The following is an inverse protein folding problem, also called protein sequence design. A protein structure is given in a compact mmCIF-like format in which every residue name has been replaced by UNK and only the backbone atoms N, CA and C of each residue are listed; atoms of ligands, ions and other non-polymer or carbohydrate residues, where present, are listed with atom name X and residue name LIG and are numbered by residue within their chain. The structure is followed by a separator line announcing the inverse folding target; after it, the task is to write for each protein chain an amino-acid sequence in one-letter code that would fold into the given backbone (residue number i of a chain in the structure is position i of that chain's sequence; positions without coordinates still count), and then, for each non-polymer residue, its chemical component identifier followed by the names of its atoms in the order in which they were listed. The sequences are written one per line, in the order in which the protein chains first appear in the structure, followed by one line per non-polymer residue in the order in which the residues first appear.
data_IF_140171273884
#
_entry.id   IF_140171273884
#
_cell.length_a   1.000
_cell.length_b   1.000
_cell.length_c   1.000
_cell.angle_alpha   90.00
_cell.angle_beta   90.00
_cell.angle_gamma   90.00
#
_symmetry.space_group_name_H-M   'P 1'
#
loop_
_entity.id
_entity.type
_entity.pdbx_description
1 polymer ?
#
# COMPACT_ATOMS: atom_id res chain seq x y z
N UNK A 1 34.18 26.66 24.34
CA UNK A 1 33.59 26.60 22.68
C UNK A 1 31.88 27.22 22.39
N UNK A 2 30.90 26.33 23.47
CA UNK A 2 29.94 27.06 23.57
C UNK A 2 29.47 28.13 23.93
N UNK A 3 30.75 28.71 25.00
CA UNK A 3 30.11 30.01 26.30
C UNK A 3 30.42 31.17 25.45
N UNK A 4 31.72 30.69 24.71
CA UNK A 4 32.65 31.93 23.46
C UNK A 4 31.51 32.38 22.70
N UNK A 5 30.97 31.15 22.06
CA UNK A 5 29.88 31.65 21.29
C UNK A 5 28.66 32.07 21.60
N UNK A 6 28.43 31.85 22.72
CA UNK A 6 27.35 32.91 23.55
C UNK A 6 27.39 33.91 24.22
N UNK A 7 28.45 34.45 24.72
CA UNK A 7 29.05 35.79 24.31
C UNK A 7 29.49 36.40 23.19
N UNK A 8 30.01 35.92 22.35
CA UNK A 8 29.83 36.58 21.00
C UNK A 8 28.59 36.67 20.35
N UNK A 9 27.47 36.09 20.74
CA UNK A 9 25.89 36.52 20.41
C UNK A 9 25.38 37.50 21.18
N UNK A 10 25.87 37.84 22.23
CA UNK A 10 25.40 37.93 23.24
C UNK A 10 25.71 39.79 22.91
N UNK A 11 27.33 39.95 22.61
CA UNK A 11 28.02 41.06 22.39
C UNK A 11 27.61 41.59 21.16
N UNK A 12 27.08 41.28 20.32
CA UNK A 12 26.37 41.69 18.68
C UNK A 12 25.50 41.79 19.08
N UNK A 13 24.12 40.84 19.60
CA UNK A 13 22.75 41.88 20.38
C UNK A 13 23.13 43.20 20.96
N UNK A 14 23.68 43.26 21.96
CA UNK A 14 24.36 44.41 22.87
C UNK A 14 24.66 45.56 21.91
N UNK A 15 25.27 45.46 20.53
CA UNK A 15 26.24 46.46 19.91
C UNK A 15 25.31 46.99 19.08
N UNK A 16 24.12 46.12 18.76
CA UNK A 16 22.99 46.81 17.75
C UNK A 16 22.01 47.85 18.46
N UNK A 17 22.04 49.10 18.33
CA UNK A 17 20.89 49.91 18.79
C UNK A 17 18.96 49.46 18.65
N UNK A 18 19.06 48.73 17.06
CA UNK A 18 17.52 48.57 16.96
C UNK A 18 17.44 47.15 16.66
N UNK A 19 16.72 46.18 17.15
CA UNK A 19 16.10 45.13 16.79
C UNK A 19 16.47 45.10 15.59
N UNK A 20 14.93 45.63 15.16
CA UNK A 20 15.32 45.82 13.40
C UNK A 20 16.26 46.06 12.56
N UNK A 21 17.29 46.19 12.35
CA UNK A 21 18.54 46.20 12.13
C UNK A 21 19.25 44.64 12.15
N UNK A 22 18.80 44.50 13.56
CA UNK A 22 19.90 42.86 13.62
C UNK A 22 18.11 42.01 12.40
N UNK A 23 17.59 41.95 12.63
CA UNK A 23 16.65 40.99 11.73
C UNK A 23 16.90 41.26 10.26
N UNK A 24 17.22 42.87 9.90
CA UNK A 24 17.22 43.07 8.28
C UNK A 24 18.67 42.69 8.15
N UNK A 25 19.79 41.79 8.76
CA UNK A 25 21.04 41.48 8.57
C UNK A 25 20.99 40.00 8.28
N UNK A 26 19.63 39.21 8.94
CA UNK A 26 20.06 38.01 8.82
C UNK A 26 18.73 37.92 7.69
N UNK A 27 17.91 38.61 7.13
CA UNK A 27 16.99 38.69 6.53
C UNK A 27 17.71 38.20 5.05
N UNK A 28 18.43 38.43 4.28
CA UNK A 28 19.43 37.80 3.11
C UNK A 28 19.18 36.43 3.00
N UNK A 29 19.44 36.28 4.15
CA UNK A 29 20.17 34.92 4.22
C UNK A 29 18.88 33.73 4.31
N UNK A 30 17.53 34.36 4.98
CA UNK A 30 16.34 33.37 5.13
C UNK A 30 15.95 33.54 4.20
N UNK A 31 16.07 34.94 3.37
CA UNK A 31 14.88 34.84 2.07
C UNK A 31 15.87 33.80 0.34
N UNK A 32 17.00 34.41 0.51
CA UNK A 32 18.18 33.66 -0.53
C UNK A 32 18.39 32.20 0.01
N UNK A 33 18.21 31.94 1.27
CA UNK A 33 18.77 30.77 1.08
C UNK A 33 17.31 29.43 1.78
N UNK A 34 16.87 29.98 2.71
CA UNK A 34 15.11 29.51 3.53
C UNK A 34 14.25 29.24 2.16
N UNK A 35 14.11 30.59 1.95
CA UNK A 35 13.01 30.54 0.37
C UNK A 35 12.72 29.81 -0.72
N UNK A 36 14.08 29.83 -0.96
CA UNK A 36 14.21 28.94 -2.48
C UNK A 36 14.15 26.91 -1.63
N UNK A 37 14.63 26.87 -0.74
CA UNK A 37 14.69 25.24 0.04
C UNK A 37 13.00 25.36 0.38
N UNK A 38 12.40 25.91 0.57
CA UNK A 38 10.86 26.07 1.15
C UNK A 38 10.36 25.58 -0.40
N UNK A 39 10.58 26.48 -1.01
CA UNK A 39 9.84 27.01 -2.64
C UNK A 39 10.10 24.69 -3.40
N UNK A 40 10.89 24.61 -3.17
CA UNK A 40 11.65 23.42 -3.87
C UNK A 40 10.61 22.50 -2.79
N UNK A 41 10.66 22.01 -1.18
CA UNK A 41 9.54 21.06 -0.99
C UNK A 41 8.19 21.35 -1.27
N UNK A 42 7.74 22.51 -1.53
CA UNK A 42 6.15 23.16 -1.73
C UNK A 42 6.25 22.21 -3.00
N UNK A 43 6.64 22.80 -4.31
CA UNK A 43 6.77 22.15 -5.80
C UNK A 43 6.70 20.29 -5.34
N UNK A 44 7.86 20.07 -4.86
CA UNK A 44 7.89 18.51 -4.77
C UNK A 44 6.58 17.73 -3.96
N UNK A 45 5.76 18.46 -2.96
CA UNK A 45 4.76 17.66 -2.35
C UNK A 45 3.28 17.99 -3.28
N UNK A 46 3.33 19.39 -3.97
CA UNK A 46 2.12 19.53 -5.17
C UNK A 46 2.61 18.65 -6.58
N UNK A 47 3.49 18.22 -7.06
CA UNK A 47 4.34 17.33 -7.78
C UNK A 47 3.49 16.14 -7.32
N UNK A 48 3.86 15.54 -6.03
CA UNK A 48 3.95 14.26 -5.54
C UNK A 48 1.74 14.03 -5.44
N UNK A 49 1.36 14.84 -4.87
CA UNK A 49 0.11 15.24 -4.67
C UNK A 49 -1.06 15.03 -5.94
N UNK A 50 -0.45 15.86 -7.18
CA UNK A 50 -0.59 15.63 -8.73
C UNK A 50 -0.38 14.29 -9.39
N UNK A 51 0.45 13.43 -8.95
CA UNK A 51 0.60 12.48 -9.25
C UNK A 51 0.09 11.60 -8.43
N UNK A 52 -0.24 11.16 -7.08
CA UNK A 52 -1.60 10.79 -6.46
C UNK A 52 -2.79 10.24 -6.90
N UNK A 53 -2.98 12.08 -7.11
CA UNK A 53 -4.69 12.50 -8.01
C UNK A 53 -4.42 11.51 -8.96
N UNK A 54 -3.64 11.86 -10.09
CA UNK A 54 -3.84 10.74 -11.64
C UNK A 54 -3.57 10.02 -11.61
N UNK A 55 -3.44 9.26 -10.41
CA UNK A 55 -2.86 7.47 -10.58
C UNK A 55 -4.17 7.06 -10.26
N UNK A 56 -5.11 7.93 -9.34
CA UNK A 56 -6.58 7.38 -9.42
C UNK A 56 -7.35 7.26 -10.68
N UNK A 57 -7.21 7.94 -11.41
CA UNK A 57 -7.91 7.65 -12.94
C UNK A 57 -6.99 6.73 -13.72
N UNK A 58 -5.65 6.29 -13.47
CA UNK A 58 -5.04 4.79 -14.28
C UNK A 58 -5.93 3.75 -13.15
N UNK A 59 -6.47 4.47 -12.46
CA UNK A 59 -7.23 2.41 -11.63
C UNK A 59 -8.07 1.88 -12.67
N UNK A 60 -8.97 2.72 -13.22
CA UNK A 60 -9.99 2.27 -14.22
C UNK A 60 -9.34 1.57 -15.37
N UNK A 61 -7.99 1.42 -15.92
CA UNK A 61 -7.68 0.47 -16.75
C UNK A 61 -6.68 -0.09 -16.19
N UNK A 62 -6.57 -0.83 -14.96
CA UNK A 62 -5.78 -1.88 -14.57
C UNK A 62 -6.71 -3.26 -15.06
N UNK A 63 -5.84 -4.12 -15.45
CA UNK A 63 -6.61 -5.57 -16.20
C UNK A 63 -7.00 -6.04 -15.05
N UNK A 64 -8.41 -6.64 -15.02
CA UNK A 64 -8.96 -7.60 -14.06
C UNK A 64 -7.86 -8.92 -14.10
N UNK A 65 -7.16 -9.25 -12.71
CA UNK A 65 -6.62 -10.62 -12.52
C UNK A 65 -7.16 -11.59 -11.66
N UNK A 66 -7.23 -12.60 -12.55
CA UNK A 66 -8.31 -14.01 -11.66
C UNK A 66 -6.74 -14.98 -11.51
N UNK A 67 -6.92 -15.90 -10.50
CA UNK A 67 -5.72 -15.61 -9.37
C UNK A 67 -6.51 -17.36 -9.27
N UNK A 68 -6.05 -18.32 -10.06
CA UNK A 68 -6.18 -19.83 -9.83
C UNK A 68 -5.65 -20.45 -8.59
N UNK A 69 -6.39 -20.98 -7.80
CA UNK A 69 -5.58 -21.98 -6.82
C UNK A 69 -6.16 -23.20 -6.60
N UNK A 70 -5.49 -24.24 -7.24
CA UNK A 70 -6.27 -26.16 -7.19
C UNK A 70 -5.80 -26.45 -5.64
N UNK A 71 -6.88 -26.91 -4.91
CA UNK A 71 -6.52 -27.36 -3.51
C UNK A 71 -7.10 -28.64 -3.40
N UNK A 72 -5.81 -29.56 -2.99
CA UNK A 72 -6.38 -31.05 -2.72
C UNK A 72 -5.40 -31.29 -0.98
N UNK A 73 -6.36 -32.05 -0.66
CA UNK A 73 -5.78 -31.97 1.07
C UNK A 73 -5.07 -31.33 1.64
N UNK A 74 -5.38 -29.69 1.48
CA UNK A 74 -4.50 -28.66 2.13
C UNK A 74 -5.07 -28.08 3.21
N UNK A 75 -6.46 -28.47 3.25
CA UNK A 75 -7.01 -28.35 4.79
C UNK A 75 -7.06 -27.29 5.73
N UNK A 76 -6.77 -26.52 6.41
CA UNK A 76 -6.57 -24.79 6.86
C UNK A 76 -5.05 -24.11 6.23
N UNK A 77 -4.49 -24.80 5.49
CA UNK A 77 -3.88 -24.25 5.43
C UNK A 77 -3.98 -22.73 3.90
N UNK A 78 -5.22 -23.68 3.26
CA UNK A 78 -5.59 -22.83 1.84
C UNK A 78 -6.14 -21.39 2.57
N UNK A 79 -6.38 -21.38 4.24
CA UNK A 79 -6.79 -19.66 4.14
C UNK A 79 -5.35 -19.00 4.53
N UNK A 80 -4.67 -19.34 4.68
CA UNK A 80 -3.35 -18.23 4.79
C UNK A 80 -3.11 -17.56 3.31
N UNK A 81 -3.35 -18.97 2.06
CA UNK A 81 -2.58 -18.20 0.52
C UNK A 81 -4.16 -17.84 0.26
N UNK A 82 -5.41 -17.93 0.98
CA UNK A 82 -6.79 -16.68 0.26
C UNK A 82 -6.45 -15.22 1.14
N UNK A 83 -5.69 -15.71 2.15
CA UNK A 83 -5.47 -13.91 3.16
C UNK A 83 -4.48 -13.30 2.05
N UNK A 84 -3.66 -13.86 2.03
CA UNK A 84 -2.02 -13.18 1.00
C UNK A 84 -2.91 -12.63 -0.24
N UNK A 85 -3.64 -13.39 -0.75
CA UNK A 85 -4.35 -13.17 -2.41
C UNK A 85 -5.33 -11.67 -1.50
N UNK A 86 -5.78 -12.15 -0.67
CA UNK A 86 -6.99 -10.61 -0.48
C UNK A 86 -6.13 -9.68 0.11
N UNK A 87 -5.18 -9.71 0.37
CA UNK A 87 -4.58 -8.42 0.99
C UNK A 87 -3.32 -7.91 0.05
N UNK A 88 -3.00 -8.30 -0.92
CA UNK A 88 -2.29 -8.23 -1.97
C UNK A 88 -2.55 -6.44 -2.41
N UNK A 89 -1.25 -6.08 -2.63
CA UNK A 89 -1.53 -3.87 -2.66
C UNK A 89 -1.83 -3.78 -4.09
N UNK A 90 -2.52 -5.31 -4.79
CA UNK A 90 -2.71 -4.66 -6.30
C UNK A 90 -3.97 -4.21 -6.63
N UNK A 91 -4.23 -3.03 -6.94
CA UNK A 91 -5.46 -1.96 -6.27
C UNK A 91 -6.64 -2.04 -7.75
N UNK A 92 -6.36 -2.77 -8.52
CA UNK A 92 -7.36 -3.19 -9.67
C UNK A 92 -7.94 -4.52 -8.49
N UNK A 93 -9.29 -5.09 -9.43
CA UNK A 93 -10.21 -5.93 -9.38
C UNK A 93 -9.35 -7.62 -9.63
N UNK A 94 -9.35 -8.30 -8.32
CA UNK A 94 -8.64 -9.47 -7.96
C UNK A 94 -9.86 -10.36 -7.85
N UNK A 95 -9.97 -11.59 -8.66
CA UNK A 95 -10.84 -12.77 -8.53
C UNK A 95 -10.13 -13.75 -8.21
N UNK A 96 -10.42 -14.32 -7.22
CA UNK A 96 -9.52 -15.52 -6.33
C UNK A 96 -10.38 -16.70 -7.05
N UNK A 97 -10.21 -17.73 -7.66
CA UNK A 97 -10.87 -18.71 -8.02
C UNK A 97 -10.17 -19.89 -6.93
N UNK A 98 -11.12 -20.19 -6.24
CA UNK A 98 -10.08 -22.00 -5.41
C UNK A 98 -11.19 -23.14 -6.05
N UNK A 99 -10.20 -23.98 -6.66
CA UNK A 99 -11.04 -25.18 -7.13
C UNK A 99 -10.25 -26.55 -6.43
N UNK A 100 -11.47 -26.89 -5.37
CA UNK A 100 -11.13 -27.65 -4.34
C UNK A 100 -11.89 -29.11 -5.16
N UNK A 101 -10.46 -29.92 -5.38
CA UNK A 101 -9.97 -31.20 -6.41
C UNK A 101 -11.16 -32.18 -5.23
N UNK A 102 -11.81 -33.35 -5.51
CA UNK A 102 -12.05 -33.92 -4.71
C UNK A 102 -12.95 -33.78 -2.94
N UNK A 103 -13.65 -32.59 -3.32
CA UNK A 103 -14.69 -32.53 -2.82
C UNK A 103 -15.33 -33.33 -1.48
N UNK A 104 -15.73 -34.21 -2.42
CA UNK A 104 -16.41 -35.31 -1.38
C UNK A 104 -15.65 -36.30 -0.50
N UNK A 105 -14.45 -36.26 -0.88
CA UNK A 105 -13.40 -36.95 0.29
C UNK A 105 -12.83 -35.67 1.26
N UNK A 106 -12.83 -34.78 0.22
CA UNK A 106 -11.71 -33.10 0.88
C UNK A 106 -12.77 -32.46 1.80
N UNK A 107 -13.31 -32.91 2.46
CA UNK A 107 -14.58 -31.96 3.32
C UNK A 107 -13.96 -30.71 3.79
N UNK A 108 -12.76 -30.84 4.55
CA UNK A 108 -11.77 -29.76 5.15
C UNK A 108 -11.40 -28.87 4.72
N UNK A 109 -10.95 -29.14 3.44
CA UNK A 109 -10.37 -28.00 2.62
C UNK A 109 -11.57 -27.27 2.10
N UNK A 110 -13.40 -27.68 1.18
CA UNK A 110 -14.40 -27.20 1.27
C UNK A 110 -14.22 -26.26 2.54
N UNK A 111 -14.66 -26.76 3.88
CA UNK A 111 -14.92 -25.74 4.93
C UNK A 111 -13.93 -24.75 4.95
N UNK A 112 -13.05 -25.43 4.88
CA UNK A 112 -11.84 -23.99 5.37
C UNK A 112 -11.90 -23.05 4.18
N UNK A 113 -12.01 -23.35 2.95
CA UNK A 113 -12.63 -22.41 1.79
C UNK A 113 -13.64 -21.10 1.94
N UNK A 114 -14.69 -22.36 2.18
CA UNK A 114 -16.11 -21.64 2.87
C UNK A 114 -15.75 -20.90 3.26
N UNK A 115 -15.28 -20.40 4.69
CA UNK A 115 -15.44 -19.63 6.02
C UNK A 115 -14.54 -18.36 5.43
N UNK A 116 -13.83 -18.75 4.34
CA UNK A 116 -13.09 -17.34 3.79
C UNK A 116 -14.36 -16.59 2.98
N UNK A 117 -15.54 -16.42 2.73
CA UNK A 117 -16.00 -16.09 1.76
C UNK A 117 -16.27 -14.78 2.54
N UNK A 118 -16.75 -14.33 3.58
CA UNK A 118 -17.07 -13.61 3.86
C UNK A 118 -16.49 -12.57 4.59
N UNK A 119 -14.65 -12.83 4.74
CA UNK A 119 -13.87 -11.32 4.86
C UNK A 119 -13.17 -10.67 3.12
N UNK A 120 -13.46 -12.02 2.26
CA UNK A 120 -12.90 -11.53 1.15
C UNK A 120 -13.51 -10.85 0.32
N UNK A 121 -15.04 -11.02 0.60
CA UNK A 121 -16.24 -10.32 0.48
C UNK A 121 -16.32 -8.83 0.85
N UNK A 122 -16.33 -8.62 1.70
CA UNK A 122 -15.74 -7.53 2.78
C UNK A 122 -14.32 -6.17 2.17
N UNK A 123 -13.73 -7.41 1.58
CA UNK A 123 -12.24 -6.94 1.38
C UNK A 123 -13.05 -5.75 -0.32
N UNK A 124 -12.45 -4.45 -0.12
CA UNK A 124 -12.36 -4.25 -1.77
C UNK A 124 -11.94 -4.04 -2.93
N UNK A 125 -12.38 -4.42 -4.30
CA UNK A 125 -12.26 -5.09 -5.19
C UNK A 125 -11.82 -6.42 -5.38
N UNK A 126 -12.21 -7.42 -4.58
CA UNK A 126 -11.78 -8.50 -4.32
C UNK A 126 -12.86 -9.37 -4.68
N UNK A 127 -12.83 -10.68 -4.84
CA UNK A 127 -13.78 -12.01 -5.14
C UNK A 127 -13.52 -12.95 -4.93
N UNK A 128 -13.90 -14.13 -3.97
CA UNK A 128 -13.96 -15.25 -4.01
C UNK A 128 -14.89 -16.22 -4.84
N UNK A 129 -14.44 -17.03 -5.84
CA UNK A 129 -15.03 -17.84 -6.29
C UNK A 129 -14.55 -19.54 -5.90
N UNK A 130 -15.72 -20.08 -5.64
CA UNK A 130 -15.44 -21.47 -4.84
C UNK A 130 -16.00 -22.29 -6.04
N UNK A 131 -15.31 -23.26 -6.54
CA UNK A 131 -15.15 -24.16 -7.47
C UNK A 131 -15.23 -26.24 -6.82
N UNK A 132 -16.23 -26.76 -6.35
CA UNK A 132 -16.38 -28.03 -5.38
C UNK A 132 -16.25 -29.22 -6.89
N UNK A 133 -15.03 -29.77 -6.95
CA UNK A 133 -15.29 -30.30 -8.08
C UNK A 133 -15.23 -32.22 -7.22
N UNK A 134 -16.10 -32.43 -7.85
CA UNK A 134 -16.61 -33.49 -6.72
C UNK A 134 -16.07 -34.98 -6.86
N UNK A 135 -15.10 -35.33 -7.95
CA UNK A 135 -14.01 -36.37 -8.14
C UNK A 135 -12.76 -35.86 -8.03
N UNK A 136 -11.77 -36.75 -7.92
CA UNK A 136 -10.82 -35.86 -8.00
C UNK A 136 -10.01 -36.12 -9.27
N UNK A 137 -9.33 -34.99 -10.17
CA UNK A 137 -9.04 -35.29 -11.64
C UNK A 137 -7.60 -34.95 -11.80
N UNK A 138 -6.76 -34.23 -10.72
CA UNK A 138 -5.80 -34.02 -10.46
C UNK A 138 -5.18 -32.49 -11.27
N UNK A 139 -4.19 -32.04 -10.91
CA UNK A 139 -4.08 -30.69 -11.17
C UNK A 139 -4.28 -29.97 -12.38
N UNK A 140 -3.91 -30.75 -13.45
CA UNK A 140 -4.20 -30.15 -15.18
C UNK A 140 -5.90 -30.16 -15.22
N UNK A 141 -6.88 -31.14 -14.68
CA UNK A 141 -7.92 -31.02 -14.72
C UNK A 141 -8.50 -30.17 -13.47
N UNK A 142 -8.04 -30.21 -12.78
CA UNK A 142 -8.42 -29.12 -11.47
C UNK A 142 -8.23 -27.26 -12.32
N UNK A 143 -6.94 -27.02 -13.41
CA UNK A 143 -6.56 -25.65 -13.86
C UNK A 143 -7.30 -25.63 -14.85
N UNK A 144 -7.72 -26.44 -15.73
CA UNK A 144 -8.74 -26.51 -16.97
C UNK A 144 -10.20 -26.10 -16.02
N UNK A 145 -10.50 -26.01 -15.20
CA UNK A 145 -11.71 -26.08 -14.57
C UNK A 145 -12.39 -24.46 -14.14
N UNK A 146 -10.99 -24.21 -13.62
CA UNK A 146 -10.62 -22.81 -13.12
C UNK A 146 -11.11 -21.52 -14.58
#
# INVERSE_FOLDING_TARGET
MIDSIYLAFINIIASHNSLLVFILMFTPFIVFFEGPLQLITMIGIFRFAKQQLAQSDLLTQLPHVSCCITCYSEGKSVINTIKSLTFQTYPGLIEIIAVVDGALQNKDTLLAVQSCKEFVENTTNRKLLIIPKWQRGGRVSSLNTA
#
